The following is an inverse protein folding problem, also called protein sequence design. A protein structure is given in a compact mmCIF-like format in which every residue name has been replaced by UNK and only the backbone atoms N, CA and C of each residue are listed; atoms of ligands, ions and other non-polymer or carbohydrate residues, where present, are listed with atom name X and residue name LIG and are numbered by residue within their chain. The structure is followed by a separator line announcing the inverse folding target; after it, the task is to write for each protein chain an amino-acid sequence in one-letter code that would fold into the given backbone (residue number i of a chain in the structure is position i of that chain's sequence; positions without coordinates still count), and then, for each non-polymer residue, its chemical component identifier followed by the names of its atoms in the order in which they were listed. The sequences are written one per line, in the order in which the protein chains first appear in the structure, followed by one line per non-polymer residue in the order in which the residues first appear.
data_IF_302183461490
#
_entry.id   IF_302183461490
#
_cell.length_a   1.000
_cell.length_b   1.000
_cell.length_c   1.000
_cell.angle_alpha   90.00
_cell.angle_beta   90.00
_cell.angle_gamma   90.00
#
_symmetry.space_group_name_H-M   'P 1'
#
loop_
_entity.id
_entity.type
_entity.pdbx_description
1 polymer ?
#
# COMPACT_ATOMS: atom_id res chain seq x y z
N UNK A 1 -51.90 -8.43 6.51
CA UNK A 1 -51.08 -8.35 6.88
C UNK A 1 -50.08 -8.61 6.37
N UNK A 2 -49.25 -8.52 5.28
CA UNK A 2 -48.14 -8.78 4.35
C UNK A 2 -47.24 -7.93 3.83
N UNK A 3 -47.24 -6.65 4.24
CA UNK A 3 -46.52 -5.33 3.96
C UNK A 3 -45.08 -5.49 5.22
N UNK A 4 -45.46 -6.07 6.47
CA UNK A 4 -44.82 -5.66 7.50
C UNK A 4 -42.81 -6.34 7.04
N UNK A 5 -43.27 -7.63 6.72
CA UNK A 5 -41.72 -8.46 6.60
C UNK A 5 -41.05 -8.18 4.94
N UNK A 6 -41.40 -7.76 3.96
CA UNK A 6 -40.43 -7.01 2.93
C UNK A 6 -39.72 -5.61 3.61
N UNK A 7 -40.25 -4.68 3.84
CA UNK A 7 -39.34 -3.91 4.82
C UNK A 7 -38.70 -4.05 5.62
N UNK A 8 -38.48 -5.67 6.38
CA UNK A 8 -37.52 -5.75 7.17
C UNK A 8 -36.55 -6.29 6.42
N UNK A 9 -36.72 -7.02 5.73
CA UNK A 9 -35.58 -7.02 4.85
C UNK A 9 -34.90 -6.80 3.92
N UNK A 10 -35.53 -5.08 3.58
CA UNK A 10 -34.35 -4.63 3.21
C UNK A 10 -34.12 -3.60 4.09
N UNK A 11 -33.85 -3.52 4.98
CA UNK A 11 -33.40 -3.00 6.46
C UNK A 11 -32.24 -4.05 6.68
N UNK A 12 -32.24 -5.27 6.73
CA UNK A 12 -30.95 -5.96 6.77
C UNK A 12 -30.17 -6.70 5.86
N UNK A 13 -30.09 -5.78 4.79
CA UNK A 13 -29.70 -5.78 3.02
C UNK A 13 -28.24 -5.23 2.87
N UNK A 14 -28.14 -3.84 3.84
CA UNK A 14 -27.39 -3.24 3.75
C UNK A 14 -25.96 -3.74 4.76
N UNK A 15 -25.54 -4.95 4.54
CA UNK A 15 -23.95 -5.15 5.08
C UNK A 15 -23.12 -3.65 4.99
N UNK A 16 -23.28 -3.50 5.80
CA UNK A 16 -22.13 -2.54 5.11
C UNK A 16 -20.37 -3.01 4.90
N UNK A 17 -19.78 -2.87 4.59
CA UNK A 17 -18.30 -3.50 3.90
C UNK A 17 -17.94 -2.56 4.62
N UNK A 18 -17.86 -2.63 5.61
CA UNK A 18 -16.50 -1.75 6.62
C UNK A 18 -15.82 -2.06 6.35
N UNK A 19 -14.87 -1.62 5.67
CA UNK A 19 -13.58 -1.70 5.57
C UNK A 19 -12.76 -2.11 6.46
N UNK A 20 -11.95 -3.58 6.34
CA UNK A 20 -11.42 -4.17 7.49
C UNK A 20 -10.05 -2.61 7.86
N UNK A 21 -10.56 -2.30 9.42
CA UNK A 21 -9.68 -1.83 10.01
C UNK A 21 -8.35 -1.94 9.97
N UNK A 22 -7.41 -1.86 8.72
CA UNK A 22 -6.25 -2.50 8.39
C UNK A 22 -5.70 -1.44 9.34
N UNK A 23 -4.74 -2.74 10.17
CA UNK A 23 -3.88 -2.05 11.13
C UNK A 23 -2.98 -1.36 11.01
N UNK A 24 -2.77 -0.21 11.16
CA UNK A 24 -1.49 1.01 11.27
C UNK A 24 -0.31 0.36 10.39
N UNK A 25 -0.23 0.93 8.95
CA UNK A 25 0.93 0.12 8.39
C UNK A 25 2.14 0.89 9.23
N UNK A 26 3.13 0.17 9.55
CA UNK A 26 4.45 0.75 9.98
C UNK A 26 6.02 1.10 8.77
N UNK A 27 5.19 1.27 7.87
CA UNK A 27 6.66 1.78 6.57
C UNK A 27 5.71 1.80 5.58
N UNK A 28 6.40 2.97 4.91
CA UNK A 28 5.49 3.64 3.86
C UNK A 28 5.33 3.11 2.70
N UNK A 29 5.58 1.65 2.13
CA UNK A 29 4.97 1.11 1.17
C UNK A 29 4.06 -0.04 1.71
N UNK A 30 3.98 -0.23 3.22
CA UNK A 30 2.76 -0.87 3.13
C UNK A 30 1.84 -0.32 3.38
N UNK A 31 1.60 0.79 3.82
CA UNK A 31 0.79 2.05 3.98
C UNK A 31 -0.02 2.53 2.02
N UNK A 32 1.10 2.63 1.40
CA UNK A 32 0.95 2.98 0.21
C UNK A 32 -0.17 1.62 -0.36
N UNK A 33 0.08 0.34 0.09
CA UNK A 33 -0.29 -0.64 -0.26
C UNK A 33 -1.93 -0.79 0.12
N UNK A 34 -1.61 -0.71 1.47
CA UNK A 34 -3.77 -0.43 1.79
C UNK A 34 -4.56 0.06 0.27
N UNK A 35 -4.18 0.96 -0.25
CA UNK A 35 -4.86 1.77 -1.11
C UNK A 35 -4.51 1.13 -2.67
N UNK A 36 -4.12 -0.06 -2.66
CA UNK A 36 -3.08 -0.51 -4.08
C UNK A 36 -2.39 0.87 -4.69
N UNK A 37 -1.63 1.06 -3.66
CA UNK A 37 -0.47 2.46 -4.33
C UNK A 37 1.01 1.68 -3.79
N UNK A 38 1.61 2.49 -4.43
CA UNK A 38 3.31 2.39 -4.07
C UNK A 38 3.84 3.35 -3.48
N UNK A 39 4.71 2.96 -2.60
CA UNK A 39 5.77 4.11 -2.23
C UNK A 39 7.24 4.16 -2.97
N UNK A 40 7.61 4.64 -3.59
CA UNK A 40 8.86 4.42 -4.26
C UNK A 40 10.23 5.28 -3.63
N UNK A 41 11.32 4.86 -3.72
CA UNK A 41 12.54 5.64 -4.29
C UNK A 41 13.31 5.45 -5.25
N UNK A 42 14.55 6.76 -5.27
CA UNK A 42 15.25 6.24 -5.92
C UNK A 42 16.49 5.58 -5.74
N UNK A 43 17.24 4.31 -6.10
CA UNK A 43 18.41 3.80 -5.84
C UNK A 43 19.45 3.91 -6.25
N UNK A 44 20.59 4.31 -5.78
CA UNK A 44 21.78 4.73 -6.54
C UNK A 44 22.75 2.83 -6.30
N UNK A 45 23.13 2.26 -7.61
CA UNK A 45 23.78 1.46 -7.35
C UNK A 45 25.14 1.33 -6.76
N UNK A 46 25.62 2.31 -6.12
CA UNK A 46 27.37 3.05 -5.92
C UNK A 46 26.81 2.84 -4.05
N UNK A 47 25.27 3.07 -3.64
CA UNK A 47 25.00 2.92 -2.66
C UNK A 47 24.98 1.36 -1.78
N UNK A 48 24.44 0.47 -2.67
CA UNK A 48 24.33 -0.83 -2.12
C UNK A 48 24.96 -1.84 -1.57
N UNK A 49 26.50 -0.98 -1.61
CA UNK A 49 26.85 -1.46 -0.18
C UNK A 49 26.89 -1.33 1.21
N UNK A 50 26.22 0.01 1.57
CA UNK A 50 25.70 0.60 2.20
C UNK A 50 24.72 -0.10 3.36
N UNK A 51 24.90 -0.43 4.10
CA UNK A 51 23.57 -1.38 4.94
C UNK A 51 22.88 -0.88 5.72
N UNK A 52 22.94 0.60 5.96
CA UNK A 52 22.08 1.52 6.67
C UNK A 52 20.78 1.77 5.51
N UNK A 53 21.79 2.33 4.75
CA UNK A 53 21.42 2.57 2.94
C UNK A 53 20.13 1.49 2.70
N UNK A 54 20.65 0.42 2.28
CA UNK A 54 20.08 -1.18 2.08
C UNK A 54 18.82 -1.05 2.58
N UNK A 55 19.21 -1.44 4.12
CA UNK A 55 18.07 -2.03 5.20
C UNK A 55 17.10 -1.02 5.53
N UNK A 56 17.04 0.63 5.39
CA UNK A 56 15.82 1.67 4.97
C UNK A 56 15.25 1.41 4.00
N UNK A 57 16.19 1.40 2.74
CA UNK A 57 15.45 1.57 1.37
C UNK A 57 14.28 0.25 1.64
N UNK A 58 15.02 -1.01 1.40
CA UNK A 58 14.41 -2.53 1.54
C UNK A 58 12.84 -2.93 2.54
N UNK A 59 12.90 -1.94 3.96
CA UNK A 59 11.89 -2.04 4.72
C UNK A 59 10.95 -0.67 4.38
N UNK A 60 11.46 0.51 3.70
CA UNK A 60 10.43 1.41 3.43
C UNK A 60 9.49 1.36 2.06
N UNK A 61 10.49 0.55 1.21
CA UNK A 61 9.88 1.36 -0.31
C UNK A 61 9.34 -0.23 -0.81
N UNK A 62 8.57 -0.18 -1.69
CA UNK A 62 7.89 -1.17 -2.76
C UNK A 62 8.16 -1.02 -4.32
N UNK A 63 8.47 0.15 -4.40
CA UNK A 63 8.78 0.89 -5.84
C UNK A 63 10.10 1.31 -6.20
N UNK A 64 11.25 1.06 -7.08
CA UNK A 64 12.01 1.28 -7.43
C UNK A 64 12.60 2.05 -8.30
N UNK A 65 13.40 3.12 -8.65
CA UNK A 65 13.44 3.84 -9.72
C UNK A 65 14.98 3.91 -9.82
N UNK A 66 16.03 3.65 -10.72
CA UNK A 66 17.56 3.64 -11.09
C UNK A 66 17.64 5.09 -10.87
N UNK A 67 18.47 5.53 -10.06
CA UNK A 67 19.07 7.37 -10.09
C UNK A 67 19.54 7.76 -11.14
N UNK A 68 20.43 6.65 -11.65
CA UNK A 68 21.36 7.15 -12.61
C UNK A 68 21.26 6.19 -13.89
N UNK A 69 21.27 4.71 -13.21
CA UNK A 69 21.73 3.13 -14.02
C UNK A 69 21.29 2.78 -14.82
N UNK A 70 19.94 4.24 -15.63
CA UNK A 70 18.94 3.49 -16.37
C UNK A 70 18.90 4.80 -17.84
N UNK A 71 19.67 5.95 -17.31
CA UNK A 71 20.16 6.96 -18.22
C UNK A 71 21.01 6.50 -19.32
N UNK A 72 20.92 7.16 -20.58
CA UNK A 72 21.52 6.90 -21.80
C UNK A 72 23.03 6.78 -21.09
N UNK A 73 23.69 7.85 -20.65
CA UNK A 73 24.73 7.76 -19.82
C UNK A 73 25.42 6.83 -19.65
N UNK A 74 24.68 6.06 -18.64
CA UNK A 74 25.07 5.23 -17.33
C UNK A 74 25.99 4.09 -17.93
#
# INVERSE_FOLDING_TARGET
MIGGTVAAVAAAGVAMVIPEASAAASTLGAAAAQSGRYFGTAIAAGRLGDSTYTTIAGREFNMVTAENEMKPDA
#
